data_IF_079935964778
#
_entry.id   IF_079935964778
#
_cell.length_a   1.000
_cell.length_b   1.000
_cell.length_c   1.000
_cell.angle_alpha   90.00
_cell.angle_beta   90.00
_cell.angle_gamma   90.00
#
_symmetry.space_group_name_H-M   'P 1'
#
loop_
_entity.id
_entity.type
_entity.pdbx_description
1 polymer ?
#
# COMPACT_ATOMS: atom_id res chain seq x y z
N UNK A 1 12.88 18.94 -9.42
CA UNK A 1 11.82 17.71 -9.17
C UNK A 1 11.75 16.74 -9.71
N UNK A 2 11.60 17.19 -11.20
CA UNK A 2 11.03 16.23 -12.21
C UNK A 2 12.04 15.19 -12.40
N UNK A 3 12.96 15.23 -12.09
CA UNK A 3 14.25 13.92 -12.11
C UNK A 3 13.42 12.56 -11.89
N UNK A 4 13.35 12.52 -10.65
CA UNK A 4 12.45 11.24 -9.80
C UNK A 4 11.04 11.42 -9.00
N UNK A 5 10.54 11.98 -10.42
CA UNK A 5 9.35 11.76 -10.47
C UNK A 5 8.82 10.50 -10.73
N UNK A 6 7.49 9.98 -10.09
CA UNK A 6 7.16 8.78 -10.45
C UNK A 6 6.55 8.57 -11.72
N UNK A 7 6.47 7.76 -12.10
CA UNK A 7 5.64 7.60 -13.64
C UNK A 7 4.22 7.79 -13.81
N UNK A 8 3.29 7.60 -12.58
CA UNK A 8 1.86 7.47 -12.95
C UNK A 8 1.88 8.76 -12.59
N UNK A 9 2.82 9.72 -11.73
CA UNK A 9 2.54 11.19 -11.49
C UNK A 9 2.48 12.10 -12.61
N UNK A 10 3.54 11.13 -13.85
CA UNK A 10 3.53 12.16 -15.31
C UNK A 10 2.50 11.88 -16.00
N UNK A 11 1.71 10.71 -15.78
CA UNK A 11 1.01 10.23 -16.82
C UNK A 11 -0.68 10.83 -16.21
N UNK A 12 -0.89 10.91 -14.86
CA UNK A 12 -2.22 10.50 -14.20
C UNK A 12 -2.27 12.22 -13.47
N UNK A 13 -1.39 11.97 -12.87
CA UNK A 13 -1.08 13.28 -11.78
C UNK A 13 -1.88 14.61 -12.18
N UNK A 14 -1.85 15.38 -13.60
CA UNK A 14 -2.81 16.49 -13.70
C UNK A 14 -4.23 16.15 -13.54
N UNK A 15 -4.78 14.59 -13.99
CA UNK A 15 -6.26 14.58 -13.56
C UNK A 15 -6.56 14.52 -12.05
N UNK A 16 -5.31 13.88 -11.71
CA UNK A 16 -5.81 13.13 -10.60
C UNK A 16 -5.90 14.84 -9.78
N UNK A 17 -5.04 15.47 -9.62
CA UNK A 17 -4.83 17.17 -8.88
C UNK A 17 -6.48 17.64 -9.10
N UNK A 18 -7.12 17.60 -10.79
CA UNK A 18 -7.87 18.64 -11.14
C UNK A 18 -9.42 17.62 -10.45
N UNK A 19 -9.70 16.47 -10.34
CA UNK A 19 -10.22 15.75 -9.34
C UNK A 19 -10.96 15.86 -8.27
N UNK A 20 -9.30 15.84 -7.46
CA UNK A 20 -9.07 16.40 -6.07
C UNK A 20 -9.24 14.80 -4.92
N UNK A 21 -9.41 14.97 -4.08
CA UNK A 21 -9.15 13.78 -2.64
C UNK A 21 -7.72 14.14 -2.62
N UNK A 22 -7.49 14.61 -1.15
CA UNK A 22 -6.06 14.84 -0.35
C UNK A 22 -4.65 15.27 -1.33
N UNK A 23 -5.57 16.33 -2.41
CA UNK A 23 -4.12 17.13 -3.03
C UNK A 23 -4.16 16.04 -4.41
N UNK A 24 -5.21 14.75 -5.04
CA UNK A 24 -4.91 14.15 -5.96
C UNK A 24 -4.34 12.58 -5.47
N UNK A 25 -4.16 12.66 -4.71
CA UNK A 25 -3.79 10.79 -4.38
C UNK A 25 -4.74 9.78 -4.23
N UNK A 26 -6.21 10.20 -3.72
CA UNK A 26 -7.44 9.14 -3.21
C UNK A 26 -7.53 8.69 -4.87
N UNK A 27 -7.36 10.23 -6.20
CA UNK A 27 -7.49 9.58 -7.54
C UNK A 27 -6.72 8.42 -7.72
N UNK A 28 -5.47 9.13 -7.56
CA UNK A 28 -4.58 7.77 -7.93
C UNK A 28 -4.62 6.31 -7.36
N UNK A 29 -4.93 6.41 -6.02
CA UNK A 29 -5.13 4.94 -5.63
C UNK A 29 -6.39 4.03 -6.06
N UNK A 30 -7.16 4.99 -6.66
CA UNK A 30 -8.68 4.34 -6.90
C UNK A 30 -8.28 3.55 -8.30
N UNK A 31 -8.15 4.79 -8.84
CA UNK A 31 -7.25 5.02 -10.83
C UNK A 31 -6.69 3.22 -10.50
N UNK A 32 -5.68 3.21 -9.57
CA UNK A 32 -4.69 1.89 -10.08
C UNK A 32 -5.33 0.73 -9.63
N UNK A 33 -5.93 0.87 -8.34
CA UNK A 33 -7.27 -0.28 -8.12
C UNK A 33 -7.87 -1.11 -9.00
N UNK A 34 -8.19 -0.07 -9.76
CA UNK A 34 -9.59 -0.26 -11.14
C UNK A 34 -8.80 -0.83 -12.17
N UNK A 35 -7.72 0.30 -12.06
CA UNK A 35 -6.90 -0.40 -13.34
C UNK A 35 -6.51 -1.96 -13.23
N UNK A 36 -5.96 -2.53 -12.18
CA UNK A 36 -6.04 -3.58 -11.97
C UNK A 36 -6.89 -4.86 -11.96
N UNK A 37 -8.20 -4.51 -11.72
CA UNK A 37 -8.80 -5.11 -11.67
C UNK A 37 -9.56 -5.41 -12.71
N UNK A 38 -9.37 -4.12 -13.82
CA UNK A 38 -9.80 -4.45 -15.59
C UNK A 38 -9.19 -5.43 -16.21
N UNK A 39 -7.58 -5.39 -15.55
CA UNK A 39 -6.66 -6.15 -16.39
C UNK A 39 -6.52 -7.47 -16.27
N UNK A 40 -7.03 -8.11 -15.09
CA UNK A 40 -6.82 -9.07 -14.65
C UNK A 40 -5.68 -8.97 -14.06
N UNK A 41 -4.66 -8.23 -13.39
CA UNK A 41 -3.21 -7.73 -12.75
C UNK A 41 -3.40 -8.07 -10.90
N UNK A 42 -2.40 -8.38 -10.49
CA UNK A 42 -2.17 -8.24 -9.06
C UNK A 42 -2.35 -6.61 -8.62
N UNK A 43 -2.88 -6.63 -6.96
CA UNK A 43 -2.81 -4.97 -6.78
C UNK A 43 -1.73 -4.58 -6.35
N UNK A 44 -1.36 -3.54 -6.33
CA UNK A 44 -0.66 -2.66 -5.63
C UNK A 44 -0.07 -2.98 -4.29
N UNK A 45 -0.86 -3.08 -3.36
CA UNK A 45 -1.28 -3.51 -2.18
C UNK A 45 -1.73 -4.52 -1.93
N UNK A 46 -1.84 -5.82 -1.47
CA UNK A 46 -2.80 -7.01 -1.23
C UNK A 46 -3.52 -7.70 0.19
N UNK A 47 -3.72 -8.14 0.51
CA UNK A 47 -4.59 -8.71 1.55
C UNK A 47 -3.41 -9.03 2.74
N UNK A 48 -2.41 -9.00 2.30
CA UNK A 48 -1.47 -9.37 4.02
C UNK A 48 -0.96 -8.29 4.16
N UNK A 49 -0.13 -7.26 2.90
CA UNK A 49 0.32 -5.82 3.61
C UNK A 49 -0.93 -5.19 4.37
N UNK A 50 -1.94 -5.32 3.62
CA UNK A 50 -3.32 -4.77 4.56
C UNK A 50 -3.87 -5.65 6.20
N UNK A 51 -3.57 -6.41 6.34
CA UNK A 51 -3.43 -7.16 7.61
C UNK A 51 -2.32 -7.15 8.64
N UNK A 52 -1.05 -6.61 8.19
CA UNK A 52 0.13 -6.36 8.74
C UNK A 52 -0.01 -4.69 9.31
N UNK A 53 -0.08 -3.96 8.29
CA UNK A 53 -0.52 -2.83 8.54
C UNK A 53 -1.66 -2.44 9.67
N UNK A 54 -2.90 -3.49 9.28
CA UNK A 54 -3.85 -3.19 10.50
C UNK A 54 -3.44 -3.81 12.08
N UNK A 55 -2.66 -4.65 11.87
CA UNK A 55 -2.38 -5.55 12.92
C UNK A 55 -1.96 -4.76 14.29
N UNK A 56 -1.30 -3.33 13.92
CA UNK A 56 -0.69 -2.50 14.96
C UNK A 56 -1.97 -1.50 15.83
N UNK A 57 -2.83 -1.82 15.36
CA UNK A 57 -3.59 -1.22 16.43
C UNK A 57 -3.71 -1.92 17.46
N UNK A 58 -4.23 -3.26 17.58
CA UNK A 58 -4.05 -4.31 18.76
C UNK A 58 -2.67 -3.88 19.12
N UNK A 59 -1.69 -4.24 18.41
CA UNK A 59 -0.34 -4.75 18.99
C UNK A 59 0.38 -3.64 20.01
N UNK A 60 -0.04 -2.41 19.56
CA UNK A 60 0.32 -1.06 20.34
C UNK A 60 -0.43 -0.59 21.42
N UNK A 61 -1.83 -1.33 21.21
CA UNK A 61 -2.55 -1.21 22.28
C UNK A 61 -2.17 -2.56 23.68
N UNK A 62 -1.73 -4.11 22.94
CA UNK A 62 -0.67 -4.82 24.03
C UNK A 62 0.29 -4.17 24.10
N UNK A 63 1.11 -3.49 23.98
CA UNK A 63 2.12 -3.17 23.54
C UNK A 63 2.16 -2.05 24.95
N UNK A 64 1.73 -1.37 24.72
CA UNK A 64 1.56 0.01 25.79
C UNK A 64 0.99 -0.33 27.02
N UNK A 65 -0.40 -1.14 26.88
CA UNK A 65 -0.60 -1.61 28.24
C UNK A 65 0.09 -3.04 29.09
N UNK A 66 1.22 -3.25 28.76
CA UNK A 66 2.18 -4.09 28.86
C UNK A 66 3.76 -3.22 29.56
N UNK A 67 3.37 -1.76 29.41
CA UNK A 67 4.44 -1.01 30.08
C UNK A 67 5.44 -1.07 28.40
N UNK A 68 5.07 -1.37 27.59
CA UNK A 68 6.11 -0.55 26.11
C UNK A 68 6.63 -2.15 25.81
N UNK A 69 6.12 -3.22 26.47
CA UNK A 69 6.91 -4.02 26.14
C UNK A 69 6.92 -4.72 24.44
N UNK A 70 7.98 -5.33 23.53
CA UNK A 70 7.97 -4.99 22.50
C UNK A 70 6.66 -6.58 22.31
N UNK A 71 5.99 -6.71 21.10
CA UNK A 71 4.98 -7.58 20.89
C UNK A 71 5.30 -8.28 19.48
N UNK A 72 5.48 -9.57 19.36
CA UNK A 72 5.89 -10.19 17.55
C UNK A 72 4.83 -9.62 16.61
N UNK A 73 5.16 -9.27 15.80
CA UNK A 73 4.06 -8.82 14.54
C UNK A 73 3.50 -10.52 13.85
N UNK A 74 2.41 -10.85 13.76
CA UNK A 74 2.19 -11.77 13.01
C UNK A 74 2.77 -11.87 11.99
N UNK A 75 3.33 -13.39 11.21
CA UNK A 75 3.36 -13.50 9.70
C UNK A 75 2.49 -14.05 8.71
N UNK A 76 1.94 -12.72 8.31
CA UNK A 76 -0.01 -13.17 7.92
C UNK A 76 0.70 -13.87 6.62
N UNK A 77 1.91 -14.13 5.87
CA UNK A 77 2.24 -14.80 4.55
C UNK A 77 2.36 -16.07 4.72
N UNK A 78 2.65 -16.37 6.02
CA UNK A 78 3.35 -18.18 6.62
C UNK A 78 4.95 -18.09 6.28
N UNK A 79 5.70 -17.32 5.59
CA UNK A 79 6.76 -17.35 5.02
C UNK A 79 6.65 -17.12 3.58
N UNK A 80 5.92 -16.94 3.25
CA UNK A 80 6.05 -16.89 1.64
C UNK A 80 6.40 -15.24 1.28
N UNK A 81 6.49 -13.94 2.17
CA UNK A 81 6.99 -12.79 2.09
C UNK A 81 8.55 -13.23 1.66
N UNK A 82 9.33 -14.34 1.35
CA UNK A 82 10.54 -14.60 1.22
C UNK A 82 10.58 -14.86 -0.41
N UNK A 83 9.48 -15.33 -0.57
CA UNK A 83 9.46 -15.68 -2.15
C UNK A 83 9.63 -14.64 -3.26
N UNK A 84 9.06 -13.25 -2.51
CA UNK A 84 8.63 -11.85 -3.30
C UNK A 84 9.97 -11.00 -4.12
N UNK A 85 9.77 -10.60 -5.05
CA UNK A 85 10.93 -9.95 -5.40
C UNK A 85 11.31 -8.12 -4.60
N UNK A 86 9.75 -8.19 -4.75
CA UNK A 86 9.32 -6.62 -4.70
C UNK A 86 8.11 -6.17 -4.96
N UNK A 87 7.73 -4.81 -4.89
CA UNK A 87 6.65 -4.71 -5.86
C UNK A 87 6.66 -3.93 -7.26
N UNK A 88 6.02 -4.80 -8.17
CA UNK A 88 6.16 -4.37 -9.85
C UNK A 88 5.14 -3.72 -10.02
N UNK A 89 5.20 -2.35 -11.24
CA UNK A 89 3.88 -1.50 -11.10
C UNK A 89 3.54 -2.74 -12.50
N UNK A 90 2.71 -3.19 -13.01
CA UNK A 90 2.16 -3.47 -13.84
C UNK A 90 1.55 -2.06 -14.74
N UNK A 91 1.91 -1.82 -16.15
CA UNK A 91 1.98 -1.20 -17.28
C UNK A 91 0.59 -1.63 -17.98
#
# INVERSE_FOLDING_TARGET
MRQYEHPFIKEIGEKAKKVGGHGGMDYMMDYRLIYCLRNGLPLDMDVYDAAEWSCLVELTKTSTTNGGQPVKIPDFTRGDWNELQGLEFFQ
#
